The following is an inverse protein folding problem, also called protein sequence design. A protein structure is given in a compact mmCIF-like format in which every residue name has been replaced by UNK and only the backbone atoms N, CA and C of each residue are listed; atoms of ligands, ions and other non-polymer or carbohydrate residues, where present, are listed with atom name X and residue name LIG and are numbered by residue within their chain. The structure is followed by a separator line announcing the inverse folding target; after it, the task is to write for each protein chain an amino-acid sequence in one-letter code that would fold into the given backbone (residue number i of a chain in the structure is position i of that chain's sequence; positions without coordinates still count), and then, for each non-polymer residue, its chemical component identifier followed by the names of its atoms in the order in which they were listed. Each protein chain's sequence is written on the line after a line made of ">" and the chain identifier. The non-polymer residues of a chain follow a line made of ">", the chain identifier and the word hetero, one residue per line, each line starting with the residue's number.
data_IF_620489290015
#
_entry.id   IF_620489290015
#
_cell.length_a   1.000
_cell.length_b   1.000
_cell.length_c   1.000
_cell.angle_alpha   90.00
_cell.angle_beta   90.00
_cell.angle_gamma   90.00
#
_symmetry.space_group_name_H-M   'P 1'
#
loop_
_entity.id
_entity.type
_entity.pdbx_description
1 polymer ?
#
# COMPACT_ATOMS: atom_id res chain seq x y z
N UNK A 1 -11.30 15.49 7.86
CA UNK A 1 -11.34 14.07 7.70
C UNK A 1 -11.62 13.33 8.85
N UNK A 2 -12.15 12.41 8.73
CA UNK A 2 -13.24 11.60 9.87
C UNK A 2 -13.14 10.28 10.37
N UNK A 3 -11.57 9.70 10.00
CA UNK A 3 -10.96 8.86 10.57
C UNK A 3 -10.84 9.17 11.73
N UNK A 4 -11.04 7.80 13.20
CA UNK A 4 -10.50 7.93 14.21
C UNK A 4 -9.04 6.90 14.51
N UNK A 5 -8.16 7.28 14.73
CA UNK A 5 -7.33 6.88 14.52
C UNK A 5 -6.77 6.53 15.89
N UNK A 6 -6.83 5.07 16.15
CA UNK A 6 -5.95 4.55 17.86
C UNK A 6 -4.35 4.33 17.77
N UNK A 7 -3.85 5.07 18.51
CA UNK A 7 -2.12 4.82 18.63
C UNK A 7 -2.44 3.08 19.25
N UNK A 8 -1.05 2.57 18.49
CA UNK A 8 -1.13 1.28 19.47
C UNK A 8 0.45 1.10 19.34
N UNK A 9 0.49 -0.17 20.10
CA UNK A 9 2.16 -0.66 20.86
C UNK A 9 3.00 -1.28 20.06
N UNK A 10 2.15 -2.05 18.96
CA UNK A 10 2.71 -2.54 18.38
C UNK A 10 2.31 -3.12 17.06
N UNK A 11 2.53 -3.19 15.90
CA UNK A 11 1.86 -3.74 14.05
C UNK A 11 2.31 -5.88 14.74
N UNK A 12 0.79 -6.10 14.67
CA UNK A 12 0.80 -7.92 15.24
C UNK A 12 1.56 -8.05 14.02
N UNK A 13 2.70 -8.72 14.61
CA UNK A 13 3.49 -9.53 14.10
C UNK A 13 3.16 -10.82 13.08
N UNK A 14 3.54 -11.03 12.08
CA UNK A 14 3.68 -12.03 11.16
C UNK A 14 3.37 -12.28 9.44
N UNK A 15 4.21 -11.38 9.27
CA UNK A 15 4.97 -11.67 7.46
C UNK A 15 4.61 -10.59 6.12
N UNK A 16 3.63 -9.49 6.83
CA UNK A 16 3.39 -8.97 5.64
C UNK A 16 4.24 -7.23 5.37
N UNK A 17 4.42 -7.00 6.68
CA UNK A 17 5.01 -5.32 6.24
C UNK A 17 6.52 -5.73 7.69
N UNK A 18 7.84 -5.01 6.79
CA UNK A 18 8.77 -5.21 7.47
C UNK A 18 9.47 -3.47 7.41
N UNK A 19 8.61 -3.21 8.70
CA UNK A 19 8.62 -1.37 8.79
C UNK A 19 9.63 -1.06 9.85
N UNK A 20 10.82 -0.12 9.65
CA UNK A 20 11.88 0.24 10.34
C UNK A 20 12.13 1.55 10.87
N UNK A 21 12.13 1.91 11.87
CA UNK A 21 13.19 2.98 12.28
C UNK A 21 11.54 4.34 12.19
N UNK A 22 10.71 3.68 13.02
CA UNK A 22 9.04 4.16 13.18
C UNK A 22 9.21 4.40 15.12
N UNK A 23 8.18 5.74 15.06
CA UNK A 23 8.31 6.59 16.34
C UNK A 23 6.70 6.16 16.78
N UNK A 24 5.73 6.14 16.36
CA UNK A 24 4.48 5.92 16.56
C UNK A 24 3.52 4.91 15.44
N UNK A 25 2.82 4.33 15.94
CA UNK A 25 1.89 3.47 14.98
C UNK A 25 0.23 4.13 15.40
N UNK A 26 -0.51 4.00 14.44
CA UNK A 26 -2.09 4.41 14.47
C UNK A 26 -2.89 3.71 13.38
N UNK A 27 -3.78 3.19 14.15
CA UNK A 27 -4.99 2.33 13.41
C UNK A 27 -6.23 2.89 13.07
N UNK A 28 -7.05 2.30 12.19
CA UNK A 28 -8.62 2.71 12.25
C UNK A 28 -9.15 1.84 11.23
N UNK A 29 -10.15 1.56 11.47
CA UNK A 29 -11.25 0.57 10.67
C UNK A 29 -11.49 1.61 9.36
N UNK A 30 -11.88 0.99 8.47
CA UNK A 30 -12.48 1.29 7.17
C UNK A 30 -14.03 0.67 7.34
N UNK A 31 -14.46 1.85 6.76
CA UNK A 31 -16.01 1.65 6.64
C UNK A 31 -16.68 0.61 6.07
N UNK A 32 -17.36 0.45 6.05
CA UNK A 32 -18.41 -0.84 4.82
C UNK A 32 -18.65 0.63 3.49
N UNK A 33 -18.64 1.29 3.46
CA UNK A 33 -18.94 2.60 2.80
C UNK A 33 -17.48 2.74 2.14
N UNK A 34 -17.70 2.74 0.95
CA UNK A 34 -16.22 3.05 0.03
C UNK A 34 -16.10 4.17 -0.39
N UNK A 35 -17.02 5.13 -0.82
CA UNK A 35 -16.89 6.51 -0.71
C UNK A 35 -16.43 7.42 0.26
N UNK A 36 -17.13 7.38 1.55
CA UNK A 36 -16.53 7.45 2.52
C UNK A 36 -14.91 7.47 2.81
N UNK A 37 -14.91 5.90 2.74
CA UNK A 37 -13.05 5.52 2.72
C UNK A 37 -12.49 6.85 1.69
N UNK A 38 -12.89 6.16 0.53
CA UNK A 38 -12.09 6.96 -0.50
C UNK A 38 -11.83 8.43 -0.77
N UNK A 39 -12.80 8.99 0.17
CA UNK A 39 -12.90 10.58 0.47
C UNK A 39 -12.00 11.30 1.44
N UNK A 40 -11.45 10.07 2.34
CA UNK A 40 -10.91 10.24 3.89
C UNK A 40 -9.65 10.05 3.38
N UNK A 41 -9.41 8.46 2.91
CA UNK A 41 -7.74 8.35 2.25
C UNK A 41 -7.34 9.30 1.21
N UNK A 42 -8.40 9.79 0.28
CA UNK A 42 -7.87 11.30 -0.47
C UNK A 42 -7.40 12.36 0.22
N UNK A 43 -7.64 12.77 1.79
CA UNK A 43 -7.81 13.93 1.93
C UNK A 43 -6.44 13.67 3.05
N UNK A 44 -6.39 12.07 3.24
CA UNK A 44 -5.04 11.65 4.24
C UNK A 44 -4.00 11.83 3.60
N UNK A 45 -4.04 11.71 2.02
CA UNK A 45 -2.44 11.45 0.87
C UNK A 45 -2.16 12.78 0.50
N UNK A 46 -3.50 13.30 0.09
CA UNK A 46 -3.50 13.87 -1.49
C UNK A 46 -2.32 15.12 -1.38
N UNK A 47 -2.09 15.63 -0.70
CA UNK A 47 -0.15 16.62 0.13
C UNK A 47 0.82 15.97 0.02
N UNK A 48 0.56 14.65 0.71
CA UNK A 48 1.75 14.16 1.20
C UNK A 48 2.44 13.03 0.67
N UNK A 49 1.89 12.45 -0.25
CA UNK A 49 1.91 11.35 -0.88
C UNK A 49 2.97 11.68 -1.83
N UNK A 50 4.01 10.36 -1.65
CA UNK A 50 5.52 10.10 -2.08
C UNK A 50 5.43 9.08 -3.54
N UNK A 51 4.82 8.06 -2.89
CA UNK A 51 4.67 6.73 -3.65
C UNK A 51 3.76 6.13 -3.27
N UNK A 52 2.73 5.30 -4.25
CA UNK A 52 1.76 4.37 -4.16
C UNK A 52 2.23 3.18 -4.45
N UNK A 53 1.97 1.60 -3.91
CA UNK A 53 2.72 1.03 -4.29
C UNK A 53 1.26 -0.23 -4.23
N UNK A 54 1.01 -0.72 -5.49
CA UNK A 54 -0.63 -1.71 -4.88
C UNK A 54 -0.22 -3.02 -5.41
N UNK A 55 -0.46 -4.09 -4.82
CA UNK A 55 0.21 -5.44 -5.48
C UNK A 55 -1.16 -6.02 -6.04
N UNK A 56 -1.06 -6.78 -7.28
CA UNK A 56 -2.16 -6.62 -8.33
C UNK A 56 -2.63 -8.10 -8.55
N UNK A 57 -3.51 -8.61 -7.74
CA UNK A 57 -3.77 -10.19 -8.55
C UNK A 57 -3.10 -10.50 -10.09
N UNK A 58 -3.32 -11.69 -10.24
CA UNK A 58 -2.61 -12.27 -11.91
C UNK A 58 -3.83 -12.20 -13.06
N UNK A 59 -5.16 -12.14 -12.07
CA UNK A 59 -6.07 -12.09 -13.62
C UNK A 59 -6.63 -10.73 -13.64
N UNK A 60 -6.19 -9.53 -12.44
CA UNK A 60 -6.37 -8.09 -12.88
C UNK A 60 -5.92 -7.62 -13.25
N UNK A 61 -4.22 -7.80 -13.66
CA UNK A 61 -2.73 -7.07 -14.52
C UNK A 61 -3.83 -6.63 -15.60
N UNK A 62 -4.16 -7.59 -16.64
CA UNK A 62 -4.19 -6.40 -18.25
C UNK A 62 -5.36 -5.82 -17.96
N UNK A 63 -6.82 -5.76 -17.15
CA UNK A 63 -7.29 -4.77 -16.89
C UNK A 63 -6.80 -3.18 -15.74
N UNK A 64 -6.21 -4.01 -15.04
CA UNK A 64 -5.09 -2.75 -13.78
C UNK A 64 -4.57 -1.81 -14.98
N UNK A 65 -3.16 -2.39 -16.18
CA UNK A 65 -3.30 -1.79 -17.00
C UNK A 65 -3.58 -1.02 -17.93
N UNK A 66 -4.66 -1.07 -18.59
CA UNK A 66 -5.59 -0.61 -19.46
C UNK A 66 -6.01 0.44 -18.57
N UNK A 67 -6.10 0.52 -17.26
CA UNK A 67 -7.42 1.64 -17.09
C UNK A 67 -5.81 2.75 -16.54
N UNK A 68 -4.64 2.23 -15.67
CA UNK A 68 -3.66 3.45 -15.62
C UNK A 68 -3.26 3.70 -16.88
N UNK A 69 -2.87 3.14 -18.28
CA UNK A 69 -2.68 3.47 -19.66
C UNK A 69 -3.66 4.46 -20.04
N UNK A 70 -4.79 4.46 -19.94
CA UNK A 70 -5.82 5.72 -20.08
C UNK A 70 -5.85 6.51 -19.66
N UNK A 71 -5.05 6.92 -18.52
CA UNK A 71 -5.08 7.82 -17.73
C UNK A 71 -3.43 8.81 -17.73
N UNK A 72 -2.82 7.79 -18.68
CA UNK A 72 -0.91 8.66 -18.90
C UNK A 72 -0.62 8.55 -17.57
N UNK A 73 -1.11 7.85 -16.48
CA UNK A 73 -0.39 7.52 -15.18
C UNK A 73 1.13 6.94 -15.13
N UNK A 74 1.94 7.48 -14.95
CA UNK A 74 3.55 6.75 -14.98
C UNK A 74 3.18 5.63 -13.52
N UNK A 75 3.96 4.49 -13.94
CA UNK A 75 4.18 3.34 -13.33
C UNK A 75 5.22 2.28 -13.79
N UNK A 76 5.72 2.17 -12.85
CA UNK A 76 6.77 0.91 -12.26
C UNK A 76 6.07 -0.31 -12.19
N UNK A 77 6.20 -1.22 -13.04
CA UNK A 77 5.76 -3.30 -12.70
C UNK A 77 6.75 -3.76 -12.12
N UNK A 78 6.67 -4.29 -10.96
CA UNK A 78 7.57 -5.44 -10.52
C UNK A 78 6.32 -6.54 -10.01
N UNK A 79 7.03 -7.45 -11.49
CA UNK A 79 6.78 -8.98 -11.53
C UNK A 79 7.54 -9.72 -11.40
N UNK A 80 7.40 -10.84 -10.10
CA UNK A 80 8.04 -11.84 -9.64
C UNK A 80 7.19 -13.06 -9.77
N UNK A 81 6.55 -13.24 -10.46
CA UNK A 81 5.77 -14.80 -10.64
C UNK A 81 4.23 -14.53 -9.89
N UNK A 82 3.76 -15.66 -10.92
CA UNK A 82 2.25 -15.71 -10.20
C UNK A 82 1.82 -14.84 -9.87
N UNK A 83 1.65 -14.89 -8.44
CA UNK A 83 0.36 -13.87 -7.93
C UNK A 83 1.07 -12.40 -6.95
N UNK A 84 2.29 -12.25 -7.44
CA UNK A 84 3.40 -11.36 -7.02
C UNK A 84 3.87 -10.12 -7.92
N UNK A 85 2.78 -9.75 -8.31
CA UNK A 85 3.20 -8.29 -9.15
C UNK A 85 2.40 -7.16 -8.69
N UNK A 86 4.05 -5.89 -8.33
CA UNK A 86 3.43 -4.57 -7.90
C UNK A 86 3.60 -3.92 -8.85
N UNK A 87 2.47 -2.66 -8.46
CA UNK A 87 2.24 -1.50 -9.34
C UNK A 87 2.61 -0.47 -8.41
N UNK A 88 3.77 0.14 -9.10
CA UNK A 88 4.72 1.10 -8.15
C UNK A 88 4.43 2.51 -8.96
N UNK A 89 4.00 3.69 -8.40
CA UNK A 89 4.05 4.92 -7.93
C UNK A 89 4.61 6.10 -8.10
N UNK A 90 6.09 6.62 -8.27
CA UNK A 90 6.95 7.39 -7.56
C UNK A 90 6.33 8.95 -7.64
N UNK A 91 6.25 9.23 -8.82
CA UNK A 91 6.07 10.49 -9.72
C UNK A 91 4.23 10.92 -9.46
N UNK A 92 3.84 10.47 -8.18
CA UNK A 92 2.12 11.65 -8.44
C UNK A 92 1.46 12.44 -8.56
N UNK A 93 0.99 13.02 -9.29
CA UNK A 93 0.18 14.45 -9.52
C UNK A 93 -0.54 14.43 -8.41
N UNK A 94 -1.25 15.69 -7.17
CA UNK A 94 -2.12 15.78 -6.74
C UNK A 94 -3.35 15.64 -7.31
N UNK A 95 -3.48 15.80 -8.64
CA UNK A 95 -4.86 15.18 -9.18
C UNK A 95 -5.30 13.71 -9.38
N UNK A 96 -3.97 12.95 -9.33
CA UNK A 96 -4.07 11.81 -9.97
C UNK A 96 -4.29 10.89 -8.44
N UNK A 97 -3.91 11.19 -7.10
CA UNK A 97 -4.29 10.50 -6.40
C UNK A 97 -5.28 9.90 -5.94
N UNK A 98 -6.73 10.60 -6.27
CA UNK A 98 -7.98 10.32 -6.35
C UNK A 98 -8.31 9.13 -6.94
N UNK A 99 -7.47 9.28 -8.26
CA UNK A 99 -8.03 7.85 -9.07
C UNK A 99 -7.48 6.78 -8.93
N UNK A 100 -5.61 7.05 -8.42
CA UNK A 100 -5.11 5.83 -7.69
C UNK A 100 -6.03 4.89 -6.55
N UNK A 101 -6.91 5.89 -5.98
CA UNK A 101 -7.33 5.37 -4.83
C UNK A 101 -8.53 4.89 -5.42
N UNK A 102 -9.37 5.11 -6.34
CA UNK A 102 -10.47 5.06 -6.79
C UNK A 102 -9.86 3.48 -7.72
N UNK A 103 -9.10 3.43 -8.07
CA UNK A 103 -8.72 2.23 -8.81
C UNK A 103 -8.13 0.92 -7.70
N UNK A 104 -7.54 1.20 -7.03
CA UNK A 104 -7.16 -0.25 -5.97
C UNK A 104 -8.11 -0.05 -5.44
N UNK A 105 -9.69 0.74 -4.92
CA UNK A 105 -10.93 0.20 -4.93
C UNK A 105 -11.66 -0.46 -5.38
N UNK A 106 -11.03 -0.33 -7.03
CA UNK A 106 -12.34 -1.04 -8.13
C UNK A 106 -11.40 -2.52 -8.11
N UNK A 107 -10.55 -2.70 -7.82
CA UNK A 107 -9.34 -4.02 -8.20
C UNK A 107 -9.52 -5.09 -6.99
N UNK A 108 -10.14 -4.99 -6.00
CA UNK A 108 -10.19 -5.27 -4.62
C UNK A 108 -10.88 -6.54 -4.20
N UNK A 109 -10.78 -7.21 -5.09
CA UNK A 109 -11.93 -8.69 -5.41
C UNK A 109 -10.77 -9.87 -3.88
N UNK A 110 -9.48 -9.87 -3.93
CA UNK A 110 -8.91 -10.79 -3.46
C UNK A 110 -7.91 -10.00 -3.29
N UNK A 111 -7.29 -10.21 -2.14
CA UNK A 111 -5.94 -9.95 -1.16
C UNK A 111 -5.16 -9.03 -1.51
N UNK A 112 -5.17 -7.75 -1.76
CA UNK A 112 -5.19 -6.79 -2.23
C UNK A 112 -4.44 -6.10 -1.91
N UNK A 113 -3.06 -5.79 -1.61
CA UNK A 113 -2.39 -4.80 -0.38
C UNK A 113 -2.37 -3.74 -1.18
N UNK A 114 -1.94 -2.42 -0.93
CA UNK A 114 -1.93 -1.03 -0.60
C UNK A 114 -0.81 -0.56 0.17
N UNK A 115 0.23 -0.05 -0.55
CA UNK A 115 1.56 0.92 0.51
C UNK A 115 1.35 2.40 -0.09
N UNK A 116 1.82 3.05 0.78
CA UNK A 116 1.13 4.44 0.89
C UNK A 116 2.66 5.08 1.68
N UNK A 117 3.16 5.83 1.11
CA UNK A 117 4.27 6.81 1.26
C UNK A 117 4.45 8.13 1.50
N UNK A 118 4.20 8.65 3.12
CA UNK A 118 4.26 10.04 2.77
C UNK A 118 5.35 10.79 3.72
N UNK A 119 5.02 12.00 3.39
CA UNK A 119 6.20 12.99 3.94
C UNK A 119 7.87 12.95 2.89
N UNK A 120 8.18 12.54 4.06
CA UNK A 120 9.99 12.55 3.36
C UNK A 120 10.12 11.06 2.48
N UNK A 121 10.99 11.20 1.59
CA UNK A 121 11.08 10.21 0.50
C UNK A 121 11.53 8.85 1.50
N UNK A 122 10.77 7.75 1.54
CA UNK A 122 11.46 6.60 1.62
C UNK A 122 12.63 5.91 0.93
N UNK A 123 13.20 5.19 1.58
CA UNK A 123 13.45 3.74 0.68
C UNK A 123 12.82 2.33 0.69
N UNK A 124 12.18 2.08 -0.04
CA UNK A 124 11.03 0.36 -0.06
C UNK A 124 12.51 -0.78 -0.96
N UNK A 125 12.17 -1.54 0.16
CA UNK A 125 13.13 -2.72 -0.46
C UNK A 125 11.87 -4.21 -0.46
N UNK A 126 12.10 -4.76 -1.45
CA UNK A 126 11.41 -6.33 -2.06
C UNK A 126 12.18 -7.46 -1.17
N UNK A 127 11.78 -7.91 -0.20
CA UNK A 127 12.91 -8.58 0.07
C UNK A 127 11.81 -10.25 -0.10
N UNK A 128 12.31 -10.94 -0.60
CA UNK A 128 12.28 -12.43 -0.48
C UNK A 128 11.82 -12.74 0.62
N UNK A 129 11.01 -13.80 1.26
CA UNK A 129 10.38 -14.58 2.48
C UNK A 129 10.86 -15.65 1.76
N UNK A 130 11.63 -16.47 2.93
CA UNK A 130 12.10 -17.91 2.87
C UNK A 130 11.02 -18.61 2.62
N UNK A 131 11.10 -19.57 2.10
CA UNK A 131 9.38 -20.47 1.54
C UNK A 131 10.23 -21.84 1.43
N UNK A 132 9.24 -22.64 1.98
CA UNK A 132 9.93 -24.16 1.59
C UNK A 132 9.52 -24.42 0.21
N UNK A 133 10.22 -24.99 0.02
CA UNK A 133 10.16 -25.34 -1.39
C UNK A 133 8.38 -26.34 -2.14
N UNK A 134 7.47 -26.38 -1.13
CA UNK A 134 6.28 -26.72 -1.79
C UNK A 134 5.53 -25.29 -1.77
N UNK A 135 5.18 -24.16 -0.89
CA UNK A 135 5.25 -23.22 -1.04
C UNK A 135 5.17 -22.41 -2.37
N UNK A 136 6.75 -22.71 -2.50
CA UNK A 136 7.83 -21.89 -3.89
C UNK A 136 6.79 -22.58 -5.13
N UNK A 137 6.73 -23.89 -4.94
CA UNK A 137 6.02 -24.57 -6.40
C UNK A 137 4.33 -24.03 -6.33
N UNK A 138 4.16 -24.06 -5.59
CA UNK A 138 2.52 -23.58 -5.56
C UNK A 138 2.00 -22.03 -5.50
N UNK A 139 2.74 -21.30 -4.72
CA UNK A 139 2.44 -19.70 -4.65
C UNK A 139 3.77 -19.06 -5.25
N UNK A 140 5.07 -19.21 -5.62
CA UNK A 140 5.54 -19.10 -6.23
C UNK A 140 6.70 -18.32 -5.36
N UNK A 141 7.54 -17.38 -6.10
CA UNK A 141 8.28 -16.83 -4.74
C UNK A 141 7.60 -15.41 -4.28
N UNK A 142 7.22 -15.46 -2.82
CA UNK A 142 6.39 -14.54 -2.17
C UNK A 142 7.68 -13.65 -2.01
N UNK A 143 7.42 -12.23 -2.12
CA UNK A 143 8.01 -10.98 -1.92
C UNK A 143 7.19 -9.93 -1.27
N UNK A 144 8.04 -9.51 0.28
CA UNK A 144 7.39 -8.71 0.95
C UNK A 144 8.00 -6.86 1.06
N UNK A 145 7.34 -5.78 0.98
CA UNK A 145 7.91 -4.67 1.07
C UNK A 145 9.21 -4.66 2.57
N UNK A 146 10.05 -4.09 2.38
CA UNK A 146 10.43 -3.69 3.38
C UNK A 146 10.78 -1.98 3.69
N UNK A 147 10.72 -1.34 4.44
CA UNK A 147 10.29 -0.08 4.77
C UNK A 147 11.32 0.86 5.64
N UNK A 148 12.00 1.27 5.56
CA UNK A 148 12.76 2.27 6.67
C UNK A 148 12.73 4.04 6.40
N UNK A 149 12.21 4.20 7.58
CA UNK A 149 11.29 5.68 7.40
C UNK A 149 12.26 6.60 8.38
N UNK A 150 12.31 7.36 7.37
CA UNK A 150 13.22 8.85 8.13
C UNK A 150 12.53 9.82 8.52
N UNK A 151 12.98 10.65 9.40
CA UNK A 151 11.94 11.82 9.92
C UNK A 151 11.58 12.68 8.90
N UNK A 152 10.19 12.91 9.79
CA UNK A 152 9.05 13.40 9.12
C UNK A 152 8.65 12.74 7.63
N UNK A 153 8.56 11.07 8.10
CA UNK A 153 7.84 10.15 6.85
C UNK A 153 6.78 9.31 7.49
N UNK A 154 5.88 8.76 6.91
CA UNK A 154 5.34 7.53 7.26
C UNK A 154 5.28 6.81 6.02
N UNK A 155 4.56 5.46 6.42
CA UNK A 155 3.30 4.35 5.18
C UNK A 155 2.46 4.24 6.10
N UNK A 156 1.42 3.98 5.15
CA UNK A 156 0.48 3.65 5.64
C UNK A 156 0.19 2.06 4.59
N UNK A 157 -0.83 1.66 5.47
CA UNK A 157 -0.83 0.04 4.90
C UNK A 157 -2.14 0.30 4.89
N UNK A 158 -3.18 -0.58 3.84
CA UNK A 158 -4.51 -1.02 3.29
C UNK A 158 -4.56 -2.76 2.70
N UNK A 159 -5.32 -3.15 3.89
CA UNK A 159 -5.39 -4.41 3.51
C UNK A 159 -7.04 -5.26 3.25
N UNK A 160 -7.14 -5.36 2.11
CA UNK A 160 -8.73 -5.49 2.07
C UNK A 160 -9.34 -6.34 2.26
N UNK A 161 -9.15 -7.38 2.85
CA UNK A 161 -9.77 -8.54 3.89
C UNK A 161 -9.63 -8.00 5.31
N UNK A 162 -9.02 -7.47 5.75
CA UNK A 162 -9.07 -6.36 7.38
C UNK A 162 -9.52 -5.78 7.47
N UNK A 163 -10.32 -4.70 6.69
CA UNK A 163 -10.24 -3.78 6.48
C UNK A 163 -9.89 -2.66 7.75
N UNK A 164 -8.81 -2.32 7.73
CA UNK A 164 -7.88 -1.61 8.32
C UNK A 164 -7.00 -1.20 7.67
N UNK A 165 -6.74 -0.04 8.12
CA UNK A 165 -5.93 1.28 7.50
C UNK A 165 -4.52 1.10 8.84
N UNK A 166 -3.36 0.64 8.62
CA UNK A 166 -2.38 1.43 9.65
C UNK A 166 -1.17 1.56 8.79
N UNK A 167 -0.97 2.43 9.84
CA UNK A 167 0.08 3.73 9.56
C UNK A 167 1.02 3.44 10.63
N UNK A 168 2.21 3.49 9.94
CA UNK A 168 3.56 3.36 10.81
C UNK A 168 3.90 5.00 10.68
N UNK A 169 4.42 5.66 11.72
CA UNK A 169 4.82 7.43 11.46
C UNK A 169 6.19 7.18 12.07
N UNK A 170 7.40 8.29 11.64
CA UNK A 170 8.30 8.69 12.30
C UNK A 170 8.18 10.15 12.43
N UNK A 171 8.34 10.77 13.45
CA UNK A 171 7.83 11.95 13.56
C UNK A 171 6.91 12.90 12.48
N UNK A 172 6.36 11.96 11.49
CA UNK A 172 5.11 12.83 11.03
C UNK A 172 3.49 12.93 11.99
N UNK A 173 3.07 14.13 11.65
CA UNK A 173 1.74 14.18 12.15
C UNK A 173 0.66 13.57 11.52
N UNK A 174 -0.30 12.50 11.86
CA UNK A 174 -1.08 11.70 10.48
C UNK A 174 -2.68 12.58 11.37
#
# INVERSE_FOLDING_TARGET
>A
MNFEFKKVQCIEDSNIYRVNDFTDIYETDLHNNDDFNIDNLNLLFQQRIRQFIIHVSKSEILHFKKEVDSKNIFYKMLDFGRDNVFFVFESIQKKEVLYIIKLFYSVSIENTLAIICLGEKVDIKLKKLNQNKIIEYVMGNCFVPKITLVPSSACAFIQYDGALLTIASNNLEI
#
